data_IF_207640277843
#
_entry.id   IF_207640277843
#
_cell.length_a   1.000
_cell.length_b   1.000
_cell.length_c   1.000
_cell.angle_alpha   90.00
_cell.angle_beta   90.00
_cell.angle_gamma   90.00
#
_symmetry.space_group_name_H-M   'P 1'
#
loop_
_entity.id
_entity.type
_entity.pdbx_description
1 polymer ?
#
# COMPACT_ATOMS: atom_id res chain seq x y z
N UNK A 1 11.73 -19.17 -7.19
CA UNK A 1 11.61 -17.45 -6.36
C UNK A 1 10.16 -17.11 -5.93
N UNK A 2 9.90 -16.94 -4.76
CA UNK A 2 8.20 -16.73 -4.09
C UNK A 2 8.31 -14.83 -3.83
N UNK A 3 7.69 -14.12 -4.79
CA UNK A 3 7.51 -12.95 -4.32
C UNK A 3 5.94 -12.37 -3.69
N UNK A 4 6.09 -11.62 -2.46
CA UNK A 4 5.56 -10.95 -2.35
C UNK A 4 4.83 -9.88 -2.96
N UNK A 5 3.43 -9.76 -3.64
CA UNK A 5 3.13 -8.55 -4.29
C UNK A 5 1.97 -7.64 -3.19
N UNK A 6 1.95 -8.06 -2.17
CA UNK A 6 0.88 -7.22 -1.52
C UNK A 6 0.79 -5.70 -1.44
N UNK A 7 1.79 -4.98 -1.98
CA UNK A 7 1.23 -3.95 -1.52
C UNK A 7 1.67 -2.94 -2.92
N UNK A 8 1.67 -4.31 -3.83
CA UNK A 8 2.41 -3.75 -5.46
C UNK A 8 1.00 -4.44 -6.45
N UNK A 9 -0.13 -5.05 -6.03
CA UNK A 9 -1.22 -5.70 -6.81
C UNK A 9 -2.56 -5.33 -6.85
N UNK A 10 -2.80 -4.60 -8.09
CA UNK A 10 -3.96 -3.66 -8.57
C UNK A 10 -3.10 -2.51 -8.02
N UNK A 11 -2.09 -1.86 -8.14
CA UNK A 11 -1.02 -0.55 -8.13
C UNK A 11 -0.06 -0.47 -9.07
N UNK A 12 0.47 -1.47 -9.54
CA UNK A 12 1.69 -1.37 -9.83
C UNK A 12 1.64 -2.13 -11.13
N UNK A 13 2.51 -1.85 -12.50
CA UNK A 13 2.59 -2.58 -13.87
C UNK A 13 1.17 -2.06 -14.75
N UNK A 14 1.61 -2.11 -16.02
CA UNK A 14 1.29 -1.73 -17.26
C UNK A 14 -0.61 -2.27 -16.61
N UNK A 15 -0.81 -3.50 -16.32
CA UNK A 15 -2.34 -4.17 -15.78
C UNK A 15 -2.50 -4.11 -14.52
N UNK A 16 -1.62 -3.89 -13.45
CA UNK A 16 -2.47 -4.10 -12.13
C UNK A 16 -1.78 -5.33 -11.33
N UNK A 17 -0.88 -6.32 -12.16
CA UNK A 17 -0.47 -7.80 -11.29
C UNK A 17 0.85 -7.28 -10.54
N UNK A 18 1.48 -5.96 -10.55
CA UNK A 18 2.49 -5.68 -9.61
C UNK A 18 3.58 -5.37 -10.15
N UNK A 19 4.34 -5.52 -8.65
CA UNK A 19 5.87 -5.11 -9.75
C UNK A 19 6.76 -5.91 -10.81
N UNK A 20 6.44 -6.65 -10.11
CA UNK A 20 7.08 -8.17 -11.69
C UNK A 20 6.75 -7.87 -12.83
N UNK A 21 5.86 -7.69 -13.06
CA UNK A 21 4.96 -7.64 -14.21
C UNK A 21 5.51 -6.26 -14.58
N UNK A 22 6.04 -4.58 -14.13
CA UNK A 22 6.18 -3.53 -13.90
C UNK A 22 7.60 -3.37 -14.25
N UNK A 23 8.74 -3.98 -14.00
CA UNK A 23 9.66 -4.09 -14.46
C UNK A 23 10.22 -5.63 -15.32
N UNK A 24 9.30 -6.12 -15.75
CA UNK A 24 9.63 -7.15 -17.13
C UNK A 24 10.28 -8.77 -15.94
N UNK A 25 10.24 -8.43 -14.98
CA UNK A 25 10.55 -10.16 -14.49
C UNK A 25 9.30 -11.05 -13.87
N UNK A 26 7.92 -10.99 -14.59
CA UNK A 26 7.05 -11.85 -13.80
C UNK A 26 7.20 -13.40 -14.37
N UNK A 27 7.44 -13.49 -15.63
CA UNK A 27 8.22 -15.24 -16.36
C UNK A 27 9.42 -15.81 -15.30
N UNK A 28 9.95 -14.46 -14.69
CA UNK A 28 11.09 -15.18 -13.69
C UNK A 28 10.84 -15.59 -12.66
N UNK A 29 9.37 -15.40 -11.67
CA UNK A 29 8.71 -15.34 -10.65
C UNK A 29 7.87 -17.08 -10.75
N UNK A 30 8.58 -18.24 -9.59
CA UNK A 30 7.90 -19.43 -9.97
C UNK A 30 6.30 -19.69 -8.75
N UNK A 31 6.06 -18.25 -8.19
CA UNK A 31 5.16 -18.11 -7.33
C UNK A 31 4.92 -16.34 -6.76
N UNK A 32 3.79 -16.37 -7.26
CA UNK A 32 3.57 -14.82 -6.54
C UNK A 32 2.42 -14.95 -5.51
N UNK A 33 2.82 -14.23 -4.22
CA UNK A 33 2.08 -14.24 -3.52
C UNK A 33 1.04 -13.15 -3.46
N UNK A 34 0.13 -12.66 -2.65
CA UNK A 34 -0.35 -11.60 -2.29
C UNK A 34 -1.67 -11.61 -1.01
N UNK A 35 -2.33 -10.21 -0.93
CA UNK A 35 -3.25 -10.57 0.23
C UNK A 35 -4.70 -9.85 -0.76
N UNK A 36 -5.72 -10.40 0.15
CA UNK A 36 -7.46 -9.58 -0.26
C UNK A 36 -7.46 -8.12 1.00
N UNK A 37 -6.61 -7.45 1.53
CA UNK A 37 -6.72 -6.85 2.79
C UNK A 37 -6.03 -5.18 2.17
N UNK A 38 -5.62 -5.26 1.11
CA UNK A 38 -5.45 -3.75 0.27
C UNK A 38 -5.92 -3.73 -0.71
N UNK A 39 -5.58 -3.54 -1.67
CA UNK A 39 -6.03 -3.22 -3.08
C UNK A 39 -7.59 -3.71 -3.16
N UNK A 40 -7.48 -5.05 -2.82
CA UNK A 40 -9.16 -5.85 -3.20
C UNK A 40 -10.34 -5.84 -2.25
N UNK A 41 -9.93 -5.50 -0.89
CA UNK A 41 -10.69 -4.39 0.21
C UNK A 41 -11.75 -6.12 0.74
N UNK A 42 -10.62 -7.33 1.09
CA UNK A 42 -11.43 -8.11 1.60
C UNK A 42 -10.49 -8.86 2.87
N UNK A 43 -10.39 -10.36 3.46
CA UNK A 43 -9.84 -10.49 4.20
C UNK A 43 -9.21 -11.69 3.46
N UNK A 44 -8.15 -12.11 3.14
CA UNK A 44 -7.71 -13.79 3.24
C UNK A 44 -6.38 -12.81 2.08
N UNK A 45 -5.56 -14.42 1.27
CA UNK A 45 -4.58 -14.11 0.64
C UNK A 45 -4.29 -14.96 -0.19
N UNK A 46 -3.92 -15.05 -1.59
CA UNK A 46 -3.33 -15.66 -2.70
C UNK A 46 -2.26 -16.21 -2.67
N UNK A 47 -1.80 -17.73 -3.52
CA UNK A 47 -0.62 -17.74 -4.46
C UNK A 47 -0.96 -18.28 -5.62
N UNK A 48 -0.08 -17.90 -6.63
CA UNK A 48 -0.24 -18.12 -8.22
C UNK A 48 0.73 -18.37 -8.75
N UNK A 49 0.43 -19.39 -9.73
CA UNK A 49 2.41 -19.95 -10.13
C UNK A 49 1.74 -21.30 -11.18
N UNK A 50 2.51 -22.31 -11.27
CA UNK A 50 2.83 -23.12 -11.83
C UNK A 50 1.53 -23.98 -11.61
N UNK A 51 0.85 -25.32 -12.91
CA UNK A 51 -0.12 -25.79 -12.16
C UNK A 51 0.20 -27.39 -11.16
N UNK A 52 1.64 -27.32 -11.07
CA UNK A 52 2.45 -28.18 -9.69
C UNK A 52 2.24 -27.86 -8.57
N UNK A 53 1.48 -26.49 -8.45
CA UNK A 53 1.17 -25.78 -6.60
C UNK A 53 0.25 -26.33 -6.35
N UNK A 54 -0.54 -26.84 -6.74
CA UNK A 54 -2.25 -27.74 -6.81
C UNK A 54 -1.83 -29.01 -5.50
N UNK A 55 -0.38 -29.18 -5.37
CA UNK A 55 -0.20 -30.27 -4.39
C UNK A 55 -0.05 -29.63 -3.22
N UNK A 56 -0.13 -28.47 -2.89
CA UNK A 56 0.01 -27.29 -1.92
C UNK A 56 -1.27 -27.34 -1.13
N UNK A 57 -2.43 -27.57 -2.02
CA UNK A 57 -4.05 -27.93 -1.33
C UNK A 57 -4.15 -28.94 0.02
N UNK A 58 -3.47 -29.73 -0.87
CA UNK A 58 -3.54 -30.94 -0.13
C UNK A 58 -2.14 -31.21 1.11
N UNK A 59 -1.10 -30.15 0.79
CA UNK A 59 -0.31 -30.50 1.88
C UNK A 59 0.05 -29.26 3.14
N UNK A 60 -0.68 -28.08 2.54
CA UNK A 60 -0.85 -26.73 3.06
C UNK A 60 -1.72 -27.03 4.48
N UNK A 61 -1.19 -27.36 5.94
CA UNK A 61 -2.35 -27.34 6.97
C UNK A 61 -2.90 -26.01 7.29
N UNK A 62 -2.55 -24.95 7.26
CA UNK A 62 -3.57 -23.29 7.02
C UNK A 62 -4.55 -23.51 5.79
N UNK A 63 -4.52 -23.99 4.82
CA UNK A 63 -5.62 -24.76 3.48
C UNK A 63 -6.21 -25.38 4.32
N UNK A 64 -5.74 -26.45 4.59
CA UNK A 64 -7.13 -28.03 4.62
C UNK A 64 -7.49 -27.67 6.23
N UNK A 65 -6.88 -27.08 7.64
CA UNK A 65 -7.14 -27.28 8.48
C UNK A 65 -7.76 -25.78 8.88
N UNK A 66 -8.54 -24.90 8.17
CA UNK A 66 -9.36 -23.69 8.48
C UNK A 66 -10.87 -23.35 7.58
N UNK A 67 -11.59 -22.68 8.14
CA UNK A 67 -12.79 -22.55 7.52
C UNK A 67 -12.51 -21.57 5.67
N UNK A 68 -13.17 -22.03 4.85
CA UNK A 68 -13.11 -21.03 4.06
C UNK A 68 -13.80 -19.92 4.05
N UNK A 69 -12.81 -18.90 3.34
CA UNK A 69 -13.73 -17.33 3.52
C UNK A 69 -15.54 -17.34 2.79
N UNK A 70 -15.32 -16.10 3.92
CA UNK A 70 -16.92 -15.94 3.44
C UNK A 70 -17.53 -15.61 2.49
N UNK A 71 -18.65 -16.13 1.68
CA UNK A 71 -19.19 -15.58 0.51
C UNK A 71 -19.20 -14.01 0.29
N UNK A 72 -19.27 -13.50 0.83
CA UNK A 72 -18.90 -12.18 0.58
C UNK A 72 -17.82 -11.67 0.70
N UNK A 73 -17.11 -11.99 1.27
CA UNK A 73 -15.48 -11.69 0.93
C UNK A 73 -15.02 -11.81 -0.29
N UNK A 74 -15.30 -13.25 -0.63
CA UNK A 74 -14.92 -13.58 -2.57
C UNK A 74 -15.37 -12.81 -3.31
N UNK A 75 -16.62 -12.49 -3.10
CA UNK A 75 -17.62 -11.58 -4.13
C UNK A 75 -17.31 -10.31 -4.31
N UNK A 76 -16.70 -9.37 -2.84
CA UNK A 76 -16.02 -8.42 -2.94
C UNK A 76 -14.46 -8.21 -3.75
N UNK A 77 -13.48 -9.55 -3.32
CA UNK A 77 -12.37 -9.68 -4.12
C UNK A 77 -12.73 -10.07 -5.58
N UNK A 78 -13.92 -10.50 -6.10
CA UNK A 78 -14.01 -10.98 -7.67
C UNK A 78 -14.73 -8.84 -8.27
N UNK A 79 -15.54 -8.76 -7.73
CA UNK A 79 -15.44 -7.18 -7.85
C UNK A 79 -14.30 -6.46 -8.05
N UNK A 80 -13.54 -6.32 -6.94
CA UNK A 80 -12.37 -5.35 -6.95
C UNK A 80 -11.04 -5.62 -7.87
N UNK A 81 -11.01 -7.14 -8.49
CA UNK A 81 -10.11 -7.35 -9.87
C UNK A 81 -11.02 -7.09 -10.66
N UNK A 82 -12.45 -7.16 -10.93
CA UNK A 82 -12.82 -6.70 -12.18
C UNK A 82 -12.93 -5.07 -12.17
N UNK A 83 -12.83 -4.35 -11.05
CA UNK A 83 -12.09 -2.95 -11.29
C UNK A 83 -11.02 -2.57 -11.37
N UNK A 84 -9.86 -3.67 -11.42
CA UNK A 84 -8.53 -3.28 -11.74
C UNK A 84 -8.44 -3.48 -12.84
N UNK A 85 -8.72 -4.36 -13.50
CA UNK A 85 -8.75 -4.61 -14.75
C UNK A 85 -9.49 -4.00 -15.75
N UNK A 86 -10.82 -3.34 -15.14
CA UNK A 86 -11.61 -2.77 -16.52
C UNK A 86 -11.38 -0.73 -15.85
N UNK A 87 -10.69 -0.75 -15.00
CA UNK A 87 -10.65 0.48 -15.10
C UNK A 87 -8.87 1.38 -14.93
N UNK A 88 -8.27 1.25 -15.46
CA UNK A 88 -6.67 1.18 -15.16
C UNK A 88 -6.40 3.05 -15.21
N UNK A 89 -7.14 3.88 -15.61
CA UNK A 89 -7.54 5.41 -14.83
C UNK A 89 -7.52 5.73 -13.41
N UNK A 90 -7.63 4.12 -12.58
CA UNK A 90 -7.55 4.38 -11.05
C UNK A 90 -6.21 3.92 -10.27
N UNK A 91 -5.41 3.12 -11.43
CA UNK A 91 -4.08 3.41 -10.95
C UNK A 91 -3.04 4.75 -11.47
N UNK A 92 -3.71 5.43 -12.24
CA UNK A 92 -3.14 6.62 -13.25
C UNK A 92 -3.48 8.05 -11.74
N UNK A 93 -4.92 7.70 -11.65
CA UNK A 93 -4.90 8.21 -10.67
C UNK A 93 -4.10 8.52 -9.06
N UNK A 94 -4.46 7.33 -8.89
CA UNK A 94 -3.50 7.00 -7.30
C UNK A 94 -1.91 7.27 -7.46
N UNK A 95 -1.43 7.21 -8.56
CA UNK A 95 -0.28 7.87 -8.34
C UNK A 95 0.07 9.10 -8.47
N UNK A 96 -0.88 9.73 -9.30
CA UNK A 96 -1.13 11.43 -9.22
C UNK A 96 -1.16 11.88 -8.30
N UNK A 97 -2.04 11.00 -7.65
CA UNK A 97 -2.01 11.45 -6.08
C UNK A 97 -0.89 11.65 -5.39
N UNK A 98 -0.24 10.32 -5.31
CA UNK A 98 1.06 10.14 -4.51
C UNK A 98 2.03 11.06 -5.20
N UNK A 99 2.49 11.12 -6.29
CA UNK A 99 3.85 12.56 -6.85
C UNK A 99 3.06 13.66 -6.10
N UNK A 100 1.70 14.15 -5.93
CA UNK A 100 1.49 15.53 -5.58
C UNK A 100 1.14 15.63 -4.24
N UNK A 101 1.70 14.76 -3.41
CA UNK A 101 1.49 14.63 -1.97
C UNK A 101 3.12 14.43 -1.90
N UNK A 102 3.81 13.57 -2.58
CA UNK A 102 5.12 13.73 -1.89
C UNK A 102 6.25 14.77 -2.61
N UNK A 103 6.07 15.61 -3.51
CA UNK A 103 6.61 16.67 -4.19
C UNK A 103 5.90 17.91 -3.29
N UNK A 104 4.36 18.01 -2.91
CA UNK A 104 4.33 18.95 -1.56
C UNK A 104 5.00 18.86 -0.37
N UNK A 105 4.72 17.52 0.31
CA UNK A 105 6.07 17.33 1.53
C UNK A 105 7.36 17.42 1.49
N UNK A 106 7.99 17.18 -0.13
CA UNK A 106 9.34 17.39 -0.61
C UNK A 106 9.44 19.11 -0.51
N UNK A 107 8.71 20.11 -1.26
CA UNK A 107 8.89 21.45 -1.10
C UNK A 107 8.56 21.84 0.60
N UNK A 108 8.27 21.39 1.60
CA UNK A 108 8.09 21.71 2.23
C UNK A 108 9.63 21.19 3.18
N UNK A 109 10.47 20.54 2.76
CA UNK A 109 11.45 20.09 3.07
C UNK A 109 11.93 19.22 3.95
N UNK A 110 10.45 18.22 3.61
CA UNK A 110 10.16 16.81 4.84
C UNK A 110 11.09 15.89 4.13
N UNK A 111 11.87 14.73 4.85
CA UNK A 111 12.78 14.14 4.14
C UNK A 111 11.68 12.79 4.11
N UNK A 112 11.98 12.06 3.21
CA UNK A 112 10.82 11.34 2.38
C UNK A 112 11.78 10.08 1.70
N UNK A 113 10.96 8.88 1.78
CA UNK A 113 11.67 7.97 1.11
C UNK A 113 12.33 8.13 -0.66
N UNK A 114 13.20 7.55 -1.15
CA UNK A 114 13.78 7.67 -2.62
C UNK A 114 13.23 7.52 -3.62
N UNK A 115 12.02 6.51 -3.39
CA UNK A 115 11.15 6.23 -4.41
C UNK A 115 9.60 6.49 -4.30
N UNK A 116 8.95 7.28 -5.30
CA UNK A 116 7.52 7.79 -4.87
C UNK A 116 6.71 6.12 -5.39
N UNK A 117 6.06 6.13 -4.08
CA UNK A 117 4.93 5.37 -4.33
C UNK A 117 3.77 5.80 -3.63
N UNK A 118 2.42 4.89 -3.82
CA UNK A 118 1.46 5.73 -3.33
C UNK A 118 1.44 5.39 -1.56
N UNK A 119 2.63 4.69 -1.12
CA UNK A 119 3.16 4.73 0.08
C UNK A 119 4.05 5.72 -0.04
N UNK A 120 3.68 7.13 1.25
CA UNK A 120 4.54 8.40 1.07
C UNK A 120 5.12 7.94 2.31
N UNK A 121 6.45 7.66 3.13
CA UNK A 121 6.90 7.79 4.43
C UNK A 121 7.58 9.12 4.76
N UNK A 122 6.89 9.50 5.61
CA UNK A 122 7.75 11.14 6.18
C UNK A 122 8.90 10.66 7.31
N UNK A 123 10.18 10.66 7.41
CA UNK A 123 10.57 10.57 8.45
C UNK A 123 10.78 11.69 9.80
N UNK A 124 10.61 11.35 10.60
CA UNK A 124 10.32 12.58 11.73
C UNK A 124 11.89 12.61 12.65
N UNK A 125 12.56 11.90 12.60
CA UNK A 125 13.55 11.57 13.73
C UNK A 125 13.44 10.73 15.40
N UNK A 126 12.95 11.38 16.13
CA UNK A 126 12.50 11.13 17.41
C UNK A 126 11.04 10.74 17.62
N UNK A 127 10.85 9.59 18.73
CA UNK A 127 9.39 8.86 18.78
C UNK A 127 9.12 10.30 19.47
N UNK A 128 9.56 10.95 20.45
CA UNK A 128 8.78 11.78 20.83
C UNK A 128 7.85 13.05 20.26
N UNK A 129 9.07 13.30 19.09
CA UNK A 129 8.17 14.06 17.78
C UNK A 129 7.49 13.68 17.03
N UNK A 130 7.50 12.39 16.59
CA UNK A 130 6.63 11.82 15.31
C UNK A 130 5.49 11.63 16.26
N UNK A 131 5.33 11.49 17.78
CA UNK A 131 3.93 11.30 18.74
C UNK A 131 3.16 12.84 18.44
N UNK A 132 4.00 13.96 18.86
CA UNK A 132 3.54 15.21 18.62
C UNK A 132 3.14 15.66 17.31
N UNK A 133 3.65 15.55 16.34
CA UNK A 133 3.46 15.53 14.93
C UNK A 133 2.12 14.89 14.65
N UNK A 134 1.79 13.64 14.71
CA UNK A 134 1.05 13.03 14.76
C UNK A 134 -0.55 13.22 15.08
N UNK A 135 -0.35 13.63 16.36
CA UNK A 135 -1.44 13.64 17.15
C UNK A 135 -1.59 15.39 17.00
N UNK A 136 -0.79 16.44 16.44
CA UNK A 136 -1.00 18.02 16.17
C UNK A 136 -2.52 17.33 14.15
N UNK A 137 -1.35 16.45 13.71
CA UNK A 137 -2.07 16.24 11.94
C UNK A 137 -3.19 15.84 12.70
N UNK A 138 -3.74 14.45 13.62
CA UNK A 138 -4.67 14.22 14.05
C UNK A 138 -5.98 15.45 14.31
N UNK A 139 -5.34 16.36 15.09
CA UNK A 139 -6.43 17.70 15.77
C UNK A 139 -6.30 18.59 14.45
N UNK A 140 -5.78 18.68 13.19
CA UNK A 140 -5.85 18.61 12.53
C UNK A 140 -7.18 17.96 10.68
N UNK A 141 -7.70 17.42 11.88
CA UNK A 141 -8.11 15.89 10.55
C UNK A 141 -7.37 15.01 9.40
N UNK A 142 -6.50 15.25 9.75
CA UNK A 142 -5.32 14.63 9.51
C UNK A 142 -4.82 13.15 9.75
N UNK A 143 -5.16 11.92 9.60
CA UNK A 143 -4.82 10.79 9.92
C UNK A 143 -3.73 9.94 9.17
N UNK A 144 -3.04 9.60 9.86
CA UNK A 144 -1.87 9.01 9.27
C UNK A 144 -1.03 7.77 9.78
N UNK A 145 -0.65 6.76 9.51
CA UNK A 145 0.11 5.65 10.59
C UNK A 145 1.38 6.08 11.09
N UNK A 146 1.58 6.58 12.58
CA UNK A 146 3.00 6.32 13.05
C UNK A 146 3.76 4.96 13.23
N UNK A 147 4.93 4.77 12.54
CA UNK A 147 5.61 4.11 13.15
C UNK A 147 6.46 3.82 13.98
N UNK A 148 6.94 3.54 15.21
CA UNK A 148 8.12 3.82 16.05
C UNK A 148 8.53 2.37 16.08
N UNK A 149 9.80 2.38 16.66
CA UNK A 149 10.63 1.71 17.18
C UNK A 149 10.18 0.58 18.08
N UNK A 150 9.95 -0.53 17.68
CA UNK A 150 11.05 -1.25 16.72
C UNK A 150 10.34 -1.83 15.83
N UNK A 151 8.97 -1.37 15.57
CA UNK A 151 8.58 -1.77 13.90
C UNK A 151 9.07 -0.82 12.91
N UNK A 152 9.97 0.03 13.13
CA UNK A 152 10.20 1.38 12.00
C UNK A 152 12.03 0.21 12.24
N UNK A 153 13.09 0.55 10.42
CA UNK A 153 14.35 0.04 10.79
C UNK A 153 14.61 1.02 11.79
N UNK A 154 16.43 0.76 11.96
CA UNK A 154 16.91 1.66 12.33
C UNK A 154 16.74 2.52 13.27
N UNK A 155 16.21 2.62 14.09
CA UNK A 155 15.47 3.02 15.57
C UNK A 155 14.80 4.56 14.98
N UNK A 156 14.73 4.55 13.85
CA UNK A 156 13.53 5.93 13.07
C UNK A 156 12.48 6.23 13.48
N UNK A 157 11.64 7.00 13.76
CA UNK A 157 10.09 7.02 13.65
C UNK A 157 9.89 7.66 12.24
N UNK A 158 8.67 7.53 11.87
CA UNK A 158 7.96 7.86 10.71
C UNK A 158 6.94 7.90 10.44
N UNK A 159 5.91 8.55 10.02
CA UNK A 159 4.59 9.01 9.79
C UNK A 159 4.23 8.04 8.20
N UNK A 160 3.94 6.88 7.79
CA UNK A 160 3.54 6.61 6.82
C UNK A 160 1.83 6.89 6.30
N UNK A 161 2.02 7.54 5.23
CA UNK A 161 0.90 8.29 4.62
C UNK A 161 0.44 7.47 3.39
N UNK A 162 -0.82 6.85 3.87
CA UNK A 162 -0.42 5.92 2.44
C UNK A 162 -2.00 6.54 1.30
N UNK A 163 -2.03 6.67 -0.02
CA UNK A 163 -2.06 7.41 -0.77
C UNK A 163 -3.91 6.42 -1.45
N UNK A 164 -4.44 7.07 -1.36
CA UNK A 164 -6.04 6.39 -2.40
C UNK A 164 -6.52 6.76 -3.71
N UNK A 165 -6.83 6.69 -4.88
CA UNK A 165 -7.38 7.12 -5.81
C UNK A 165 -8.38 8.07 -5.68
N UNK A 166 -9.56 7.12 -4.52
CA UNK A 166 -10.69 8.29 -4.26
C UNK A 166 -10.09 9.53 -3.57
N UNK A 167 -9.33 9.57 -3.57
CA UNK A 167 -8.97 11.18 -2.74
C UNK A 167 -9.17 12.44 -3.32
N UNK A 168 -9.54 13.53 -3.15
CA UNK A 168 -9.81 14.21 -4.54
C UNK A 168 -8.57 15.49 -4.39
N UNK A 169 -8.24 16.06 -4.96
CA UNK A 169 -6.87 17.11 -5.23
C UNK A 169 -7.13 18.14 -4.11
N UNK A 170 -7.86 18.12 -3.41
CA UNK A 170 -8.05 19.59 -2.48
C UNK A 170 -7.99 18.63 -1.38
N UNK A 171 -8.38 17.02 -1.17
CA UNK A 171 -7.90 16.84 0.24
C UNK A 171 -6.55 16.12 0.22
N UNK A 172 -5.65 16.36 -0.51
CA UNK A 172 -4.33 16.03 -0.42
C UNK A 172 -3.36 17.50 -0.38
N UNK A 173 -4.46 18.24 -1.14
CA UNK A 173 -3.71 19.87 -0.69
C UNK A 173 -3.98 20.10 0.77
N UNK A 174 -4.62 19.76 1.48
CA UNK A 174 -5.44 19.56 2.91
C UNK A 174 -4.35 19.16 3.59
N UNK A 175 -4.29 17.94 3.25
CA UNK A 175 -2.48 17.10 3.82
C UNK A 175 -1.41 17.87 3.71
N UNK A 176 -1.16 18.41 2.84
CA UNK A 176 0.53 18.76 2.42
C UNK A 176 -0.10 20.61 3.89
N UNK A 177 -1.22 20.78 3.54
CA UNK A 177 -1.45 22.37 4.17
C UNK A 177 -0.82 22.07 5.80
N UNK A 178 -1.51 20.78 6.43
CA UNK A 178 -1.79 20.29 7.83
C UNK A 178 -0.23 20.15 7.87
N UNK A 179 0.39 19.95 7.39
CA UNK A 179 2.09 19.42 7.13
C UNK A 179 2.88 20.36 7.30
N UNK A 180 2.38 21.84 6.45
CA UNK A 180 2.71 22.89 6.31
C UNK A 180 2.97 23.69 7.71
N UNK A 181 2.04 23.52 8.56
CA UNK A 181 1.78 23.57 10.02
C UNK A 181 2.50 23.57 10.98
N UNK A 182 3.19 22.67 10.64
CA UNK A 182 3.85 21.90 12.38
C UNK A 182 5.47 21.74 11.67
N UNK A 183 5.94 22.90 10.57
CA UNK A 183 6.86 22.83 9.79
C UNK A 183 7.04 24.28 10.54
N UNK A 184 8.13 24.27 11.45
CA UNK A 184 8.13 25.56 12.32
C UNK A 184 10.06 25.71 12.25
#
# INVERSE_FOLDING_TARGET
MIVDEAHSFGVLGATGRGLAEAVGVEDDVDIIVGTFSKSLASIGGFAVGSEAMEVLRYGSRPYIFTASPSPSCIATVRSSLRTIATQPELRQKLMDNANHLYDGLQKLGYELSSHISPVVPVIIGSKEEGLRIWRELISLGVYVNLILPPAAPAGITLLRCSVNAAHSREQIDAIIQAFATLKQ
#
